data_IF_908165676379
#
_entry.id   IF_908165676379
#
_cell.length_a   1.000
_cell.length_b   1.000
_cell.length_c   1.000
_cell.angle_alpha   90.00
_cell.angle_beta   90.00
_cell.angle_gamma   90.00
#
_symmetry.space_group_name_H-M   'P 1'
#
loop_
_entity.id
_entity.type
_entity.pdbx_description
1 polymer ?
#
# COMPACT_ATOMS: atom_id res chain seq x y z
N UNK A 1 -18.86 12.49 16.84
CA UNK A 1 -18.65 11.20 17.44
C UNK A 1 -19.45 10.09 17.29
N UNK A 2 -17.88 9.02 16.48
CA UNK A 2 -18.89 7.82 16.80
C UNK A 2 -18.98 6.91 17.50
N UNK A 3 -19.88 5.98 18.04
CA UNK A 3 -19.94 5.24 18.85
C UNK A 3 -19.85 4.12 18.44
N UNK A 4 -18.78 3.13 19.44
CA UNK A 4 -18.61 2.05 18.85
C UNK A 4 -19.03 0.94 20.28
N UNK A 5 -18.83 -0.39 20.10
CA UNK A 5 -19.33 -1.61 20.94
C UNK A 5 -18.54 -1.00 22.41
N UNK A 6 -17.63 -0.41 22.53
CA UNK A 6 -16.86 -0.18 24.11
C UNK A 6 -17.49 0.84 24.17
N UNK A 7 -17.78 1.61 23.40
CA UNK A 7 -18.56 3.06 23.93
C UNK A 7 -19.64 2.61 24.77
N UNK A 8 -20.38 1.86 23.98
CA UNK A 8 -21.85 1.15 24.45
C UNK A 8 -22.16 0.68 25.58
N UNK A 9 -21.07 -0.55 25.63
CA UNK A 9 -20.87 -1.16 27.50
C UNK A 9 -20.52 -0.16 28.15
N UNK A 10 -19.62 0.72 27.69
CA UNK A 10 -19.23 1.95 29.19
C UNK A 10 -20.41 2.33 29.26
N UNK A 11 -20.99 3.13 28.25
CA UNK A 11 -22.25 3.95 28.67
C UNK A 11 -23.39 3.01 29.64
N UNK A 12 -23.81 1.46 29.24
CA UNK A 12 -24.50 1.12 30.25
C UNK A 12 -23.87 1.03 31.57
N UNK A 13 -22.72 0.71 31.20
CA UNK A 13 -22.13 0.36 33.08
C UNK A 13 -22.78 1.05 33.59
N UNK A 14 -22.21 2.59 33.26
CA UNK A 14 -22.43 3.68 34.25
C UNK A 14 -23.91 3.83 34.27
N UNK A 15 -24.36 3.85 33.37
CA UNK A 15 -25.95 4.06 33.98
C UNK A 15 -26.70 3.24 35.16
N UNK A 16 -25.93 1.43 35.24
CA UNK A 16 -25.96 0.39 36.06
C UNK A 16 -25.62 1.43 37.32
N UNK A 17 -24.59 1.70 37.68
CA UNK A 17 -23.91 2.29 38.92
C UNK A 17 -24.89 3.78 39.01
N UNK A 18 -25.83 4.06 38.81
CA UNK A 18 -26.89 5.22 38.76
C UNK A 18 -26.07 6.41 38.46
N UNK A 19 -25.19 6.67 37.75
CA UNK A 19 -24.24 7.72 37.10
C UNK A 19 -25.94 8.72 36.49
N UNK A 20 -25.70 9.68 36.51
CA UNK A 20 -26.63 10.92 35.92
C UNK A 20 -26.13 10.90 34.32
N UNK A 21 -27.27 11.13 33.44
CA UNK A 21 -27.39 10.95 32.11
C UNK A 21 -26.68 12.33 31.34
N UNK A 22 -26.60 13.62 31.86
CA UNK A 22 -25.84 14.43 31.75
C UNK A 22 -24.56 14.36 31.59
N UNK A 23 -24.04 13.59 33.01
CA UNK A 23 -22.48 13.34 32.89
C UNK A 23 -22.34 12.66 32.03
N UNK A 24 -22.62 11.18 31.98
CA UNK A 24 -22.60 10.30 30.60
C UNK A 24 -22.09 10.51 29.63
N UNK A 25 -23.42 11.81 28.89
CA UNK A 25 -23.22 12.66 27.77
C UNK A 25 -22.42 13.58 27.43
N UNK A 26 -22.01 14.24 28.38
CA UNK A 26 -20.69 15.49 28.42
C UNK A 26 -19.30 14.51 28.17
N UNK A 27 -19.13 13.10 29.01
CA UNK A 27 -17.96 12.64 28.76
C UNK A 27 -17.83 11.77 27.21
N UNK A 28 -18.67 11.65 27.06
CA UNK A 28 -19.42 10.62 26.12
C UNK A 28 -19.22 11.59 24.48
N UNK A 29 -19.68 12.82 24.66
CA UNK A 29 -19.87 13.70 23.23
C UNK A 29 -20.73 13.27 22.63
N UNK A 30 -21.73 13.15 22.96
CA UNK A 30 -23.08 12.45 22.77
C UNK A 30 -24.37 13.75 23.29
N UNK A 31 -25.50 13.39 22.72
CA UNK A 31 -26.98 14.06 23.29
C UNK A 31 -27.56 12.71 24.59
N UNK A 32 -27.38 13.95 25.16
CA UNK A 32 -28.36 12.96 26.78
C UNK A 32 -29.65 12.09 26.53
N UNK A 33 -30.72 12.66 25.12
CA UNK A 33 -31.06 11.37 24.68
C UNK A 33 -30.97 10.42 23.86
N UNK A 34 -29.48 10.35 23.60
CA UNK A 34 -28.96 9.12 22.89
C UNK A 34 -28.98 8.35 23.92
N UNK A 35 -28.00 8.61 25.35
CA UNK A 35 -27.40 8.25 26.06
C UNK A 35 -28.73 7.38 26.76
N UNK A 36 -30.00 8.16 27.18
CA UNK A 36 -31.49 7.75 27.24
C UNK A 36 -31.96 6.49 26.51
N UNK A 37 -31.94 6.55 25.62
CA UNK A 37 -32.07 5.66 24.57
C UNK A 37 -31.45 4.24 24.18
N UNK A 38 -29.76 4.13 23.88
CA UNK A 38 -29.18 3.14 24.31
C UNK A 38 -29.51 2.37 25.95
N UNK A 39 -30.04 3.14 26.97
CA UNK A 39 -29.72 2.33 28.22
C UNK A 39 -31.55 1.80 28.65
N UNK A 40 -32.69 2.44 27.44
CA UNK A 40 -33.94 2.35 27.52
C UNK A 40 -33.71 0.69 26.47
N UNK A 41 -33.08 0.72 25.17
CA UNK A 41 -32.94 -0.37 24.46
C UNK A 41 -32.26 -1.67 25.43
N UNK A 42 -31.55 -1.53 26.08
CA UNK A 42 -30.53 -2.52 26.74
C UNK A 42 -31.37 -3.05 27.87
N UNK A 43 -31.90 -2.31 28.76
CA UNK A 43 -33.73 -2.45 29.62
C UNK A 43 -34.58 -3.27 29.39
N UNK A 44 -35.20 -2.92 28.20
CA UNK A 44 -36.14 -3.22 26.85
C UNK A 44 -35.55 -5.09 26.25
N UNK A 45 -34.54 -4.87 26.21
CA UNK A 45 -33.94 -6.21 25.34
C UNK A 45 -32.61 -7.17 26.19
N UNK A 46 -32.69 -6.29 27.07
CA UNK A 46 -31.10 -7.40 27.61
C UNK A 46 -29.95 -7.60 26.47
N UNK A 47 -30.30 -6.52 25.66
CA UNK A 47 -28.54 -7.17 25.16
C UNK A 47 -28.40 -5.81 24.33
N UNK A 48 -26.93 -5.81 24.12
CA UNK A 48 -26.35 -4.62 23.71
C UNK A 48 -26.77 -4.32 22.63
N UNK A 49 -27.17 -2.78 22.54
CA UNK A 49 -27.77 -2.23 21.51
C UNK A 49 -26.69 -2.13 20.25
N UNK A 50 -26.89 -2.51 19.50
CA UNK A 50 -26.42 -2.15 18.07
C UNK A 50 -26.53 -0.87 17.44
N UNK A 51 -25.48 -0.22 17.58
CA UNK A 51 -25.84 1.13 16.67
C UNK A 51 -24.53 0.79 15.58
N UNK A 52 -25.44 1.49 14.36
CA UNK A 52 -24.03 1.79 13.38
C UNK A 52 -24.41 0.79 12.17
N UNK A 53 -25.55 -0.40 12.50
CA UNK A 53 -26.40 -1.35 11.33
C UNK A 53 -26.71 -0.32 10.33
N UNK A 54 -26.57 -1.35 9.36
CA UNK A 54 -27.36 -0.78 8.03
C UNK A 54 -26.88 0.86 7.48
N UNK A 55 -26.35 1.47 7.83
CA UNK A 55 -26.02 2.36 7.56
C UNK A 55 -25.60 2.69 6.07
N UNK A 56 -26.02 3.81 5.38
CA UNK A 56 -25.88 3.99 3.99
C UNK A 56 -26.82 3.47 3.05
N UNK A 57 -26.23 3.53 1.90
CA UNK A 57 -27.09 2.85 0.96
C UNK A 57 -27.20 1.53 0.88
N UNK A 58 -28.76 1.02 0.91
CA UNK A 58 -28.44 -0.57 1.11
C UNK A 58 -27.55 -1.59 0.02
N UNK A 59 -27.40 -2.40 0.28
CA UNK A 59 -26.62 -3.21 -1.12
C UNK A 59 -27.75 -4.04 -1.96
N UNK A 60 -27.79 -3.77 -3.43
CA UNK A 60 -28.24 -4.30 -4.55
C UNK A 60 -27.93 -5.29 -4.37
N UNK A 61 -28.15 -6.26 -4.12
CA UNK A 61 -28.05 -7.62 -4.50
C UNK A 61 -27.90 -8.40 -5.93
N UNK A 62 -27.41 -8.95 -6.54
CA UNK A 62 -27.11 -9.96 -7.85
C UNK A 62 -28.36 -10.24 -8.12
N UNK A 63 -29.30 -10.62 -9.43
CA UNK A 63 -30.24 -11.53 -9.65
C UNK A 63 -29.79 -12.73 -9.97
N UNK A 64 -30.43 -14.00 -10.02
CA UNK A 64 -29.81 -15.47 -10.83
C UNK A 64 -29.49 -14.94 -12.19
N UNK A 65 -30.08 -13.98 -13.13
CA UNK A 65 -29.61 -14.02 -14.23
C UNK A 65 -28.52 -12.94 -14.21
N UNK A 66 -28.45 -11.95 -13.34
CA UNK A 66 -26.66 -11.23 -13.63
C UNK A 66 -25.40 -12.28 -13.24
N UNK A 67 -26.28 -13.10 -12.31
CA UNK A 67 -25.09 -14.48 -11.66
C UNK A 67 -24.35 -15.35 -12.63
N UNK A 68 -25.81 -16.04 -13.28
CA UNK A 68 -25.41 -16.90 -14.76
C UNK A 68 -24.82 -16.20 -15.78
N UNK A 69 -24.57 -14.78 -15.94
CA UNK A 69 -23.97 -14.33 -16.81
C UNK A 69 -22.46 -14.04 -16.67
N UNK A 70 -22.45 -13.69 -15.26
CA UNK A 70 -20.79 -13.62 -14.56
C UNK A 70 -20.46 -14.72 -14.46
N UNK A 71 -21.04 -15.96 -13.78
CA UNK A 71 -20.67 -17.60 -14.12
C UNK A 71 -20.23 -17.93 -15.68
N UNK A 72 -20.81 -17.62 -16.60
CA UNK A 72 -20.35 -17.96 -18.00
C UNK A 72 -19.30 -17.09 -18.61
N UNK A 73 -19.23 -15.66 -18.64
CA UNK A 73 -18.06 -14.71 -18.94
C UNK A 73 -17.23 -15.08 -17.96
N UNK A 74 -17.10 -15.53 -16.45
CA UNK A 74 -16.26 -16.20 -15.70
C UNK A 74 -15.20 -17.04 -16.34
N UNK A 75 -16.58 -18.31 -16.49
CA UNK A 75 -15.90 -19.43 -17.58
C UNK A 75 -14.91 -19.56 -18.65
N UNK A 76 -15.74 -18.71 -19.58
CA UNK A 76 -15.00 -18.23 -20.95
C UNK A 76 -13.75 -17.16 -20.81
N UNK A 77 -13.86 -16.70 -20.28
CA UNK A 77 -12.07 -15.16 -20.22
C UNK A 77 -11.49 -15.70 -19.19
N UNK A 78 -11.60 -16.22 -17.94
CA UNK A 78 -11.44 -16.13 -16.55
C UNK A 78 -10.26 -14.87 -15.79
N UNK A 79 -11.17 -14.23 -16.59
CA UNK A 79 -10.30 -12.68 -16.14
C UNK A 79 -11.04 -11.54 -14.88
N UNK A 80 -10.89 -10.95 -14.31
CA UNK A 80 -10.97 -9.96 -13.51
C UNK A 80 -12.19 -9.35 -13.52
N UNK A 81 -12.78 -8.32 -12.58
CA UNK A 81 -14.30 -8.19 -12.29
C UNK A 81 -14.14 -7.19 -13.18
N UNK A 82 -13.42 -6.05 -13.79
CA UNK A 82 -12.92 -4.78 -14.11
C UNK A 82 -13.07 -4.95 -15.80
N UNK A 83 -12.51 -6.38 -16.03
CA UNK A 83 -12.65 -6.47 -17.40
C UNK A 83 -13.58 -7.33 -17.75
N UNK A 84 -14.39 -8.04 -16.75
CA UNK A 84 -15.86 -8.69 -16.67
C UNK A 84 -17.09 -7.86 -17.11
N UNK A 85 -17.08 -6.51 -16.25
CA UNK A 85 -17.97 -5.61 -16.48
C UNK A 85 -17.75 -5.08 -17.96
N UNK A 86 -16.78 -4.90 -18.49
CA UNK A 86 -16.68 -4.59 -19.80
C UNK A 86 -17.74 -5.49 -20.96
N UNK A 87 -16.93 -6.73 -20.86
CA UNK A 87 -17.35 -7.93 -21.41
C UNK A 87 -18.64 -7.98 -21.11
N UNK A 88 -19.23 -8.29 -19.92
CA UNK A 88 -20.72 -8.28 -19.65
C UNK A 88 -21.55 -7.34 -20.56
N UNK A 89 -21.35 -5.98 -20.80
CA UNK A 89 -21.80 -4.64 -20.89
C UNK A 89 -21.82 -5.28 -22.83
N UNK A 90 -20.45 -5.17 -23.64
CA UNK A 90 -20.23 -5.59 -24.68
C UNK A 90 -21.22 -6.71 -24.91
N UNK A 91 -21.02 -7.99 -24.78
CA UNK A 91 -21.59 -8.85 -24.75
C UNK A 91 -23.52 -9.22 -24.33
N UNK A 92 -23.77 -8.75 -23.64
CA UNK A 92 -25.07 -9.12 -23.01
C UNK A 92 -25.90 -7.49 -22.68
N UNK A 93 -25.07 -6.42 -22.74
CA UNK A 93 -25.88 -5.43 -23.02
C UNK A 93 -26.66 -4.95 -21.70
N UNK A 94 -25.53 -5.59 -20.46
CA UNK A 94 -25.84 -5.51 -18.84
C UNK A 94 -24.89 -4.73 -18.11
N UNK A 95 -25.66 -3.75 -17.30
CA UNK A 95 -24.74 -2.65 -16.49
C UNK A 95 -24.64 -3.98 -14.95
N UNK A 96 -23.34 -4.39 -15.01
CA UNK A 96 -23.60 -4.66 -13.66
C UNK A 96 -21.89 -4.15 -13.06
N UNK A 97 -22.06 -3.35 -11.94
CA UNK A 97 -20.44 -2.53 -11.57
C UNK A 97 -19.49 -4.00 -11.21
N UNK A 98 -18.40 -3.49 -11.91
CA UNK A 98 -17.22 -4.70 -11.07
C UNK A 98 -17.15 -4.72 -9.65
N UNK A 99 -17.81 -3.82 -8.74
CA UNK A 99 -17.91 -4.28 -7.10
C UNK A 99 -18.57 -5.17 -6.86
N UNK A 100 -19.95 -5.16 -7.39
CA UNK A 100 -20.87 -6.71 -7.52
C UNK A 100 -20.43 -7.65 -8.02
N UNK A 101 -19.80 -7.78 -9.27
CA UNK A 101 -18.77 -8.68 -10.12
C UNK A 101 -17.65 -9.23 -8.73
N UNK A 102 -17.12 -8.51 -8.32
CA UNK A 102 -16.06 -8.91 -7.68
C UNK A 102 -16.62 -9.46 -5.87
N UNK A 103 -17.48 -9.29 -5.58
CA UNK A 103 -17.89 -9.78 -4.35
C UNK A 103 -18.89 -10.56 -4.63
N UNK A 104 -19.63 -10.93 -6.12
CA UNK A 104 -19.99 -12.32 -6.64
C UNK A 104 -18.63 -13.43 -6.69
N UNK A 105 -17.72 -12.89 -7.38
CA UNK A 105 -16.25 -13.98 -7.46
C UNK A 105 -15.55 -14.40 -6.12
N UNK A 106 -15.56 -13.10 -5.30
CA UNK A 106 -15.31 -13.24 -3.71
C UNK A 106 -16.03 -14.64 -3.10
N UNK A 107 -17.30 -14.34 -3.12
CA UNK A 107 -18.07 -15.24 -2.84
C UNK A 107 -18.08 -17.25 -3.16
N UNK A 108 -17.94 -17.15 -4.62
CA UNK A 108 -17.37 -18.19 -4.78
C UNK A 108 -15.92 -18.68 -4.98
N UNK A 109 -15.14 -17.94 -4.23
CA UNK A 109 -13.65 -18.36 -4.42
C UNK A 109 -12.81 -18.09 -5.32
N UNK A 110 -13.30 -17.70 -6.28
CA UNK A 110 -12.85 -17.50 -7.77
C UNK A 110 -12.15 -16.33 -7.89
N UNK A 111 -11.86 -15.75 -7.03
CA UNK A 111 -11.68 -14.07 -6.30
C UNK A 111 -10.74 -14.16 -5.27
N UNK A 112 -9.31 -14.07 -4.83
CA UNK A 112 -8.94 -13.83 -3.62
C UNK A 112 -8.37 -12.40 -3.01
N UNK A 113 -9.24 -12.37 -1.97
CA UNK A 113 -8.95 -11.43 -1.26
C UNK A 113 -7.60 -10.86 -0.68
N UNK A 114 -6.87 -9.36 -1.05
CA UNK A 114 -5.57 -9.12 -0.54
C UNK A 114 -5.72 -7.72 0.12
N UNK A 115 -5.54 -8.55 1.42
CA UNK A 115 -5.24 -7.40 2.44
C UNK A 115 -4.28 -5.93 2.72
N UNK A 116 -3.50 -6.39 1.96
CA UNK A 116 -2.17 -5.49 1.77
C UNK A 116 -2.83 -4.47 0.76
N UNK A 117 -3.23 -5.12 -0.57
CA UNK A 117 -3.52 -3.77 -1.39
C UNK A 117 -4.99 -3.24 -0.86
N UNK A 118 -5.92 -3.60 -0.09
CA UNK A 118 -6.87 -2.65 0.24
C UNK A 118 -6.14 -1.42 1.24
N UNK A 119 -5.05 -1.37 1.91
CA UNK A 119 -4.48 -0.07 2.82
C UNK A 119 -4.10 0.71 1.82
N UNK A 120 -4.12 1.47 2.25
CA UNK A 120 -3.41 2.88 1.55
C UNK A 120 -1.77 2.51 2.00
N UNK A 121 -1.14 2.33 0.88
CA UNK A 121 0.50 2.62 1.10
C UNK A 121 0.92 3.57 2.05
N UNK A 122 1.44 3.95 3.24
CA UNK A 122 2.00 5.06 3.88
C UNK A 122 3.17 5.03 2.52
N UNK A 123 3.32 6.03 2.33
CA UNK A 123 4.42 5.99 1.29
C UNK A 123 5.09 7.23 2.11
N UNK A 124 6.56 6.92 2.68
CA UNK A 124 7.14 7.63 3.88
C UNK A 124 8.76 8.00 2.66
N UNK A 125 8.42 9.43 2.31
CA UNK A 125 10.16 10.15 1.84
C UNK A 125 10.85 10.12 2.59
N UNK A 126 12.21 9.39 2.78
CA UNK A 126 13.46 8.71 3.46
C UNK A 126 14.27 10.63 2.56
N UNK A 127 14.15 11.55 2.81
CA UNK A 127 14.81 12.41 2.14
C UNK A 127 16.15 13.12 3.35
N UNK A 128 17.35 12.86 2.88
CA UNK A 128 18.27 13.05 4.19
C UNK A 128 18.29 14.74 4.18
N UNK A 129 18.33 15.03 5.04
CA UNK A 129 18.62 16.39 5.17
C UNK A 129 20.13 17.31 4.50
N UNK A 130 21.00 16.49 4.61
CA UNK A 130 22.23 17.21 4.57
C UNK A 130 22.78 16.20 2.83
N UNK A 131 23.11 16.88 2.25
CA UNK A 131 24.41 16.60 0.59
C UNK A 131 25.09 15.21 1.35
N UNK A 132 25.31 14.78 0.22
CA UNK A 132 26.93 13.36 0.70
C UNK A 132 26.51 12.93 1.70
N UNK A 133 24.97 12.43 3.05
CA UNK A 133 25.07 11.58 3.18
C UNK A 133 24.10 10.75 2.47
N UNK A 134 23.55 10.50 1.45
CA UNK A 134 22.95 9.72 0.69
C UNK A 134 22.72 10.15 -0.57
N UNK A 135 23.28 9.28 -1.32
CA UNK A 135 23.14 9.50 -3.01
C UNK A 135 22.39 7.92 -3.32
N UNK A 136 21.50 7.81 -4.91
CA UNK A 136 21.16 6.89 -4.87
C UNK A 136 21.85 6.06 -6.56
N UNK A 137 22.32 5.06 -6.98
CA UNK A 137 23.03 4.70 -8.03
C UNK A 137 21.68 3.94 -8.96
N UNK A 138 21.77 4.59 -10.07
CA UNK A 138 20.64 3.93 -10.84
C UNK A 138 21.68 3.60 -12.72
N UNK A 139 20.63 2.41 -13.46
CA UNK A 139 21.51 2.50 -14.45
C UNK A 139 19.57 2.64 -15.07
N UNK A 140 19.88 3.04 -16.17
CA UNK A 140 18.49 3.55 -17.37
C UNK A 140 19.11 3.20 -18.71
N UNK A 141 18.01 2.43 -19.34
CA UNK A 141 18.43 2.48 -20.81
C UNK A 141 17.85 3.31 -21.50
N UNK A 142 18.47 4.09 -22.32
CA UNK A 142 18.30 5.12 -23.68
C UNK A 142 18.01 4.37 -24.94
N UNK A 143 16.39 3.97 -24.76
CA UNK A 143 15.69 3.56 -26.21
C UNK A 143 16.45 3.95 -27.43
N UNK A 144 16.56 5.02 -27.59
CA UNK A 144 16.86 5.90 -28.87
C UNK A 144 18.37 5.84 -29.07
N UNK A 145 19.19 5.41 -28.48
CA UNK A 145 20.76 5.22 -29.10
C UNK A 145 21.57 3.95 -28.44
N UNK A 146 20.19 3.20 -27.59
CA UNK A 146 20.13 1.94 -27.25
C UNK A 146 22.02 1.70 -26.06
N UNK A 147 22.39 2.99 -25.67
CA UNK A 147 23.12 3.11 -24.95
C UNK A 147 22.48 2.67 -22.93
N UNK A 148 22.89 2.36 -22.16
CA UNK A 148 22.90 2.17 -20.64
C UNK A 148 23.63 3.64 -20.16
N UNK A 149 22.54 4.18 -19.35
CA UNK A 149 23.29 5.77 -19.06
C UNK A 149 23.64 5.22 -17.16
N UNK A 150 24.14 5.56 -16.44
CA UNK A 150 24.49 5.57 -15.10
C UNK A 150 24.68 6.13 -14.62
N UNK A 151 24.21 6.74 -13.79
CA UNK A 151 24.10 7.94 -13.13
C UNK A 151 24.19 7.67 -11.31
N UNK A 152 24.85 8.94 -10.80
CA UNK A 152 24.50 8.71 -9.03
C UNK A 152 24.03 10.03 -8.94
N UNK A 153 22.93 9.78 -7.77
CA UNK A 153 22.08 11.29 -7.77
C UNK A 153 22.12 11.59 -6.08
N UNK A 154 22.58 12.81 -5.51
CA UNK A 154 22.40 12.98 -4.14
C UNK A 154 21.28 12.82 -3.79
N UNK A 155 20.98 12.48 -2.66
CA UNK A 155 19.17 12.01 -2.07
C UNK A 155 18.90 13.53 -1.50
N UNK A 156 19.63 14.56 -1.11
CA UNK A 156 19.28 15.56 -0.20
C UNK A 156 18.64 17.17 -1.78
N UNK A 157 20.04 17.11 -2.20
CA UNK A 157 19.97 17.99 -3.51
C UNK A 157 19.21 17.75 -4.65
N UNK A 158 19.20 16.56 -5.08
CA UNK A 158 18.85 15.88 -6.45
C UNK A 158 20.16 15.92 -7.18
N UNK A 159 21.14 16.31 -6.96
CA UNK A 159 22.13 16.64 -8.04
C UNK A 159 22.74 15.54 -8.73
N UNK A 160 23.09 15.34 -9.84
CA UNK A 160 23.80 14.20 -10.27
C UNK A 160 25.32 14.20 -9.70
N UNK A 161 25.75 13.77 -9.31
CA UNK A 161 26.97 13.65 -8.81
C UNK A 161 27.91 13.77 -9.66
N UNK A 162 27.71 12.42 -10.24
CA UNK A 162 28.72 11.45 -10.99
C UNK A 162 27.69 10.67 -12.20
N UNK A 163 28.36 10.40 -13.46
CA UNK A 163 27.51 10.05 -13.98
C UNK A 163 28.27 9.50 -16.06
N UNK A 164 27.77 8.25 -16.69
CA UNK A 164 28.05 7.98 -17.80
C UNK A 164 27.17 7.36 -18.62
N UNK A 165 27.76 7.51 -20.09
CA UNK A 165 26.70 6.87 -20.84
C UNK A 165 27.71 5.25 -21.54
N UNK A 166 27.12 4.08 -21.81
CA UNK A 166 27.64 3.15 -21.95
C UNK A 166 27.12 1.81 -22.71
N UNK A 167 27.76 1.16 -23.49
CA UNK A 167 27.08 -0.06 -24.12
C UNK A 167 26.37 -0.88 -23.21
N UNK A 168 26.87 -1.55 -22.10
CA UNK A 168 26.60 -2.22 -21.33
C UNK A 168 26.21 -1.50 -19.61
N UNK A 169 25.05 -2.48 -19.02
CA UNK A 169 25.52 -2.36 -17.53
C UNK A 169 26.43 -3.49 -17.22
N UNK A 170 27.61 -3.02 -16.42
CA UNK A 170 28.51 -4.25 -15.87
C UNK A 170 29.07 -3.30 -14.80
N UNK A 171 29.70 -4.26 -13.78
CA UNK A 171 30.60 -3.64 -12.94
C UNK A 171 31.65 -2.87 -12.75
N UNK A 172 32.39 -2.94 -14.08
CA UNK A 172 33.50 -2.23 -14.44
C UNK A 172 33.28 -0.41 -14.80
N UNK A 173 31.67 -0.17 -15.49
CA UNK A 173 31.19 0.89 -15.39
C UNK A 173 30.91 2.00 -14.78
N UNK A 174 29.98 0.76 -13.44
CA UNK A 174 29.87 1.54 -11.95
C UNK A 174 30.75 1.79 -11.55
N UNK A 175 32.34 1.01 -11.27
CA UNK A 175 33.40 1.18 -10.57
C UNK A 175 33.91 3.08 -11.58
N UNK A 176 33.92 2.97 -12.88
CA UNK A 176 34.21 4.44 -13.29
C UNK A 176 33.51 5.42 -12.54
N UNK A 177 32.19 5.34 -13.05
CA UNK A 177 31.04 6.45 -12.03
C UNK A 177 31.50 6.32 -10.49
N UNK A 178 31.90 5.55 -9.91
CA UNK A 178 32.41 5.87 -8.77
C UNK A 178 33.55 6.22 -8.69
N UNK A 179 34.71 5.82 -9.39
CA UNK A 179 35.80 6.53 -9.22
C UNK A 179 35.68 8.32 -10.02
N UNK A 180 35.06 8.37 -10.16
CA UNK A 180 34.41 10.04 -10.68
C UNK A 180 34.19 10.64 -9.85
N UNK A 181 32.86 10.40 -8.90
CA UNK A 181 32.85 10.60 -7.45
C UNK A 181 34.19 10.53 -6.55
N UNK A 182 34.63 9.59 -6.49
CA UNK A 182 35.57 9.78 -5.43
C UNK A 182 36.86 11.10 -5.94
N UNK A 183 37.22 11.19 -6.91
CA UNK A 183 38.12 11.94 -7.32
C UNK A 183 37.78 13.77 -7.35
N UNK A 184 36.45 13.61 -8.04
CA UNK A 184 35.79 14.69 -7.98
C UNK A 184 35.52 15.56 -6.35
N UNK A 185 34.85 14.86 -5.53
CA UNK A 185 34.49 15.28 -4.02
C UNK A 185 34.97 14.39 -2.81
N UNK A 186 35.93 13.59 -3.03
CA UNK A 186 36.26 12.55 -1.43
C UNK A 186 36.96 13.70 -0.91
N UNK A 187 37.81 14.51 -1.35
CA UNK A 187 38.66 15.61 -0.38
C UNK A 187 37.72 16.77 -0.14
N UNK A 188 36.83 16.82 -0.49
CA UNK A 188 35.85 17.91 -0.09
C UNK A 188 34.86 17.24 0.91
N UNK A 189 34.08 16.44 0.65
CA UNK A 189 32.88 15.81 1.52
C UNK A 189 32.85 14.09 1.11
N UNK A 190 33.89 13.71 1.61
CA UNK A 190 32.92 11.72 1.56
C UNK A 190 31.75 11.61 1.19
N UNK A 191 31.38 10.93 0.21
CA UNK A 191 29.73 10.24 0.08
C UNK A 191 29.55 8.82 1.49
N UNK A 192 29.08 9.40 2.20
CA UNK A 192 28.75 8.50 3.46
C UNK A 192 27.95 7.01 3.13
N UNK A 193 27.01 7.68 2.24
CA UNK A 193 25.92 5.98 1.89
C UNK A 193 25.73 6.00 0.16
N UNK A 194 25.95 5.32 0.03
CA UNK A 194 25.87 4.79 -1.56
C UNK A 194 24.66 3.77 -1.64
N UNK A 195 23.03 3.98 -1.96
CA UNK A 195 22.27 3.18 -2.13
C UNK A 195 21.78 2.83 -3.95
N UNK A 196 22.12 1.47 -3.98
CA UNK A 196 21.99 0.99 -5.07
C UNK A 196 20.54 0.06 -4.88
N UNK A 197 19.67 -0.54 -5.83
CA UNK A 197 18.97 -1.48 -6.09
C UNK A 197 19.61 -2.52 -6.22
N UNK A 198 19.48 -3.68 -6.10
CA UNK A 198 19.35 -4.91 -5.88
C UNK A 198 19.53 -5.78 -7.76
N UNK A 199 19.83 -4.75 -8.28
CA UNK A 199 19.69 -5.83 -9.69
C UNK A 199 20.92 -6.64 -9.69
N UNK A 200 20.64 -7.51 -10.83
CA UNK A 200 21.67 -8.60 -10.51
C UNK A 200 22.96 -8.43 -11.41
N UNK A 201 23.28 -7.05 -11.76
CA UNK A 201 23.95 -6.55 -12.78
C UNK A 201 25.76 -5.68 -10.89
N UNK A 202 24.62 -5.86 -10.15
CA UNK A 202 25.79 -4.90 -8.60
C UNK A 202 26.23 -6.53 -7.72
N UNK A 203 25.85 -7.32 -8.36
CA UNK A 203 26.89 -8.70 -7.55
C UNK A 203 26.23 -9.42 -6.74
N UNK A 204 24.49 -9.88 -6.98
CA UNK A 204 23.66 -10.41 -6.17
C UNK A 204 24.14 -11.94 -6.63
N UNK A 205 25.39 -12.67 -6.98
CA UNK A 205 25.32 -14.45 -7.54
C UNK A 205 26.17 -14.92 -6.29
N UNK A 206 26.48 -13.85 -5.12
CA UNK A 206 27.31 -14.49 -4.28
C UNK A 206 26.89 -13.61 -2.61
N UNK A 207 25.58 -14.73 -2.50
CA UNK A 207 25.43 -14.83 -0.95
C UNK A 207 25.28 -16.42 -0.65
N UNK A 208 26.65 -16.67 0.12
CA UNK A 208 26.50 -17.99 0.47
C UNK A 208 25.44 -18.51 1.60
N UNK A 209 24.85 -19.52 1.99
CA UNK A 209 23.59 -19.85 3.00
C UNK A 209 23.80 -19.26 4.07
N UNK A 210 24.93 -19.19 4.70
CA UNK A 210 26.02 -18.14 5.56
C UNK A 210 25.30 -16.59 6.07
N UNK A 211 24.83 -15.85 4.52
CA UNK A 211 24.46 -14.33 4.84
C UNK A 211 25.88 -13.67 4.59
N UNK A 212 26.88 -14.32 4.30
CA UNK A 212 28.15 -13.97 4.09
C UNK A 212 28.31 -12.98 2.63
N UNK A 213 28.66 -12.06 2.17
CA UNK A 213 28.95 -11.47 0.86
C UNK A 213 30.65 -10.81 0.68
N UNK A 214 31.00 -11.55 0.04
CA UNK A 214 32.42 -11.20 -0.70
C UNK A 214 32.75 -10.70 -2.00
N UNK A 215 32.72 -9.00 -1.86
CA UNK A 215 32.96 -8.52 -3.44
C UNK A 215 34.44 -7.53 -3.24
N UNK A 216 35.03 -7.12 -4.41
CA UNK A 216 36.14 -5.99 -4.59
C UNK A 216 35.88 -4.72 -3.99
N UNK A 217 34.77 -4.72 -3.08
CA UNK A 217 34.19 -3.31 -2.66
C UNK A 217 34.84 -2.99 -1.35
N UNK A 218 34.82 -4.38 -0.78
CA UNK A 218 35.61 -4.67 0.97
C UNK A 218 36.68 -4.56 1.33
N UNK A 219 37.86 -4.87 -0.27
CA UNK A 219 39.08 -5.12 0.39
C UNK A 219 40.02 -3.23 0.27
N UNK A 220 39.33 -2.19 -0.20
CA UNK A 220 39.59 -0.81 -0.42
C UNK A 220 39.59 0.05 1.20
N UNK A 221 39.97 -0.78 1.92
CA UNK A 221 40.18 0.63 3.80
C UNK A 221 41.76 0.82 3.74
#
# INVERSE_FOLDING_TARGET
MKLNGKKIRWIIAQKLKGESTSTIAKIQGISARRVQQIYKEYVDTDKLPQVGNNLGRPRKQLSSDDKEIIDQTYSDYKFGACYLEILIEGKYNRKISHNRIHNYLLSMNLAKENRKKKQRRKWCRYEREHSMSAAHIDWHENPLLGLQVCAILDDSSRMVIAGGEYAHCNTENTIKVIDELVREYWDICPLRELIMDHGSEFGAHRINEDGSWDSEFKESN
#
